data_IF_191629019383
#
_entry.id   IF_191629019383
#
_cell.length_a   1.000
_cell.length_b   1.000
_cell.length_c   1.000
_cell.angle_alpha   90.00
_cell.angle_beta   90.00
_cell.angle_gamma   90.00
#
_symmetry.space_group_name_H-M   'P 1'
#
loop_
_entity.id
_entity.type
_entity.pdbx_description
1 polymer ?
#
# COMPACT_ATOMS: atom_id res chain seq x y z
N UNK A 1 -3.10 22.45 15.62
CA UNK A 1 -2.31 21.45 14.90
C UNK A 1 -1.39 20.70 15.52
N UNK A 2 -0.55 21.40 16.39
CA UNK A 2 0.56 20.34 17.28
C UNK A 2 -0.29 19.14 17.78
N UNK A 3 -1.54 19.30 18.57
CA UNK A 3 -2.55 18.40 19.40
C UNK A 3 -3.00 17.48 18.38
N UNK A 4 -3.49 18.08 17.33
CA UNK A 4 -3.98 16.61 16.03
C UNK A 4 -2.58 16.07 15.66
N UNK A 5 -1.80 16.30 15.54
CA UNK A 5 -0.42 15.23 14.64
C UNK A 5 -0.12 14.87 16.01
N UNK A 6 0.23 14.98 17.25
CA UNK A 6 0.05 14.70 18.51
C UNK A 6 -1.15 13.00 18.80
N UNK A 7 -1.98 13.29 17.98
CA UNK A 7 -2.85 11.85 17.90
C UNK A 7 -2.73 10.71 17.05
N UNK A 8 -2.13 11.71 16.04
CA UNK A 8 -2.57 10.90 14.60
C UNK A 8 -0.67 10.07 14.27
N UNK A 9 0.11 10.60 15.02
CA UNK A 9 1.60 9.72 15.11
C UNK A 9 1.38 8.36 16.14
N UNK A 10 1.73 7.56 15.14
CA UNK A 10 1.17 6.23 15.62
C UNK A 10 2.33 5.55 17.16
N UNK A 11 3.61 6.07 16.31
CA UNK A 11 5.02 5.76 17.18
C UNK A 11 5.55 6.69 17.46
N UNK A 12 6.43 7.18 18.33
CA UNK A 12 7.21 7.92 18.85
C UNK A 12 8.07 8.50 17.03
N UNK A 13 8.95 7.32 16.77
CA UNK A 13 10.18 7.42 15.65
C UNK A 13 9.46 8.09 14.67
N UNK A 14 7.87 7.53 14.13
CA UNK A 14 7.01 8.13 12.82
C UNK A 14 6.95 9.42 13.13
N UNK A 15 7.01 9.46 14.11
CA UNK A 15 6.84 11.00 14.80
C UNK A 15 7.68 12.01 14.32
N UNK A 16 8.89 11.63 14.65
CA UNK A 16 9.90 12.12 14.81
C UNK A 16 10.70 12.26 13.21
N UNK A 17 10.36 11.19 12.60
CA UNK A 17 10.64 11.50 11.33
C UNK A 17 9.37 12.02 10.04
N UNK A 18 8.40 12.08 10.88
CA UNK A 18 7.28 13.27 9.76
C UNK A 18 7.69 14.79 10.48
N UNK A 19 8.25 14.95 12.14
CA UNK A 19 8.72 16.28 11.91
C UNK A 19 9.85 16.80 11.32
N UNK A 20 10.94 15.62 11.23
CA UNK A 20 11.82 16.12 10.86
C UNK A 20 11.66 16.42 9.06
N UNK A 21 10.69 16.13 8.21
CA UNK A 21 10.16 16.44 7.14
C UNK A 21 10.12 17.66 6.99
N UNK A 22 8.85 17.94 7.88
CA UNK A 22 8.28 19.09 7.94
C UNK A 22 8.97 20.21 8.14
N UNK A 23 9.77 19.87 9.04
CA UNK A 23 10.97 21.01 9.54
C UNK A 23 12.24 21.88 8.55
N UNK A 24 12.22 20.15 7.69
CA UNK A 24 13.60 20.33 6.57
C UNK A 24 12.82 21.61 5.45
N UNK A 25 11.73 21.34 4.91
CA UNK A 25 10.14 21.50 3.96
C UNK A 25 9.94 23.47 4.72
N UNK A 26 9.87 23.18 5.83
CA UNK A 26 9.83 24.67 6.57
C UNK A 26 10.75 25.80 6.53
N UNK A 27 12.42 24.92 6.55
CA UNK A 27 13.57 25.98 6.51
C UNK A 27 13.20 26.27 4.76
N UNK A 28 12.85 25.35 3.83
CA UNK A 28 13.12 25.43 2.25
C UNK A 28 12.35 26.47 2.40
N UNK A 29 11.12 26.71 2.64
CA UNK A 29 9.96 27.39 2.02
C UNK A 29 10.36 29.00 2.83
N UNK A 30 10.92 28.96 4.20
CA UNK A 30 11.09 30.24 4.69
C UNK A 30 9.89 30.72 5.29
N UNK A 31 8.90 31.57 5.47
CA UNK A 31 8.08 32.65 5.81
C UNK A 31 6.86 32.32 4.55
N UNK A 32 6.91 31.39 3.33
CA UNK A 32 6.10 31.32 2.84
C UNK A 32 5.46 30.60 2.76
N UNK A 33 4.35 30.99 3.12
CA UNK A 33 2.84 29.43 3.83
C UNK A 33 2.83 28.97 2.60
N UNK A 34 2.14 29.94 1.57
CA UNK A 34 1.56 29.43 0.39
C UNK A 34 2.45 28.17 -0.28
N UNK A 35 3.43 28.67 -0.33
CA UNK A 35 4.95 27.87 -0.70
C UNK A 35 5.00 26.40 0.07
N UNK A 36 5.11 27.20 1.04
CA UNK A 36 5.32 25.44 1.87
C UNK A 36 4.11 24.77 1.86
N UNK A 37 2.77 25.14 1.58
CA UNK A 37 1.36 24.22 1.62
C UNK A 37 1.67 23.83 0.05
N UNK A 38 1.84 24.10 -0.73
CA UNK A 38 1.88 23.72 -2.23
C UNK A 38 2.84 22.58 -2.24
N UNK A 39 4.48 22.77 -1.64
CA UNK A 39 5.07 21.66 -1.69
C UNK A 39 4.54 20.69 -0.91
N UNK A 40 4.17 20.80 0.14
CA UNK A 40 3.39 20.04 1.22
C UNK A 40 2.45 19.08 0.60
N UNK A 41 1.79 19.35 -0.67
CA UNK A 41 0.33 19.00 -1.24
C UNK A 41 0.80 18.33 -2.34
N UNK A 42 1.71 18.82 -2.74
CA UNK A 42 3.23 17.69 -4.21
C UNK A 42 3.65 16.72 -3.50
N UNK A 43 4.09 16.77 -2.33
CA UNK A 43 4.93 15.29 -1.83
C UNK A 43 4.16 13.90 -1.50
N UNK A 44 4.23 12.84 -1.96
CA UNK A 44 3.91 12.08 -2.08
C UNK A 44 4.25 11.06 -1.14
N UNK A 45 3.50 10.20 -0.64
CA UNK A 45 3.74 9.17 0.64
C UNK A 45 5.17 8.55 0.40
N UNK A 46 5.59 8.40 -0.59
CA UNK A 46 7.17 7.72 -1.75
C UNK A 46 8.54 8.72 -0.98
N UNK A 47 7.59 10.10 -0.59
CA UNK A 47 8.65 11.00 0.11
C UNK A 47 9.02 10.86 1.29
N UNK A 48 8.18 10.35 1.75
CA UNK A 48 8.45 10.50 2.85
C UNK A 48 9.17 8.85 3.82
N UNK A 49 9.32 7.84 2.60
CA UNK A 49 10.02 6.87 3.02
C UNK A 49 11.24 6.96 2.80
N UNK A 50 12.18 5.89 3.72
CA UNK A 50 13.43 6.33 4.58
C UNK A 50 14.13 4.62 3.55
N UNK A 51 14.56 4.87 2.95
CA UNK A 51 15.34 3.50 2.59
C UNK A 51 15.86 2.70 3.76
N UNK A 52 16.57 3.38 4.86
CA UNK A 52 17.48 3.15 5.43
C UNK A 52 16.57 2.76 7.37
N UNK A 53 15.32 2.49 6.97
CA UNK A 53 14.39 2.11 8.08
C UNK A 53 14.41 0.76 7.84
N UNK A 54 14.94 -0.06 8.88
CA UNK A 54 14.78 -1.09 9.02
C UNK A 54 13.25 -1.92 9.58
N UNK A 55 12.01 -2.14 8.57
CA UNK A 55 10.81 -2.19 9.03
C UNK A 55 10.44 -2.84 7.83
N UNK A 56 8.69 -3.28 7.76
CA UNK A 56 7.66 -3.22 6.49
C UNK A 56 7.24 -1.77 6.00
N UNK A 57 7.34 -1.51 5.16
CA UNK A 57 6.74 0.06 4.34
C UNK A 57 5.47 -0.86 3.63
N UNK A 58 4.18 0.03 4.19
CA UNK A 58 3.13 -0.03 3.85
C UNK A 58 2.88 1.04 2.83
N UNK A 59 2.66 0.66 1.43
CA UNK A 59 2.28 1.86 0.27
C UNK A 59 1.23 1.54 -0.57
N UNK A 60 0.94 2.52 -1.16
CA UNK A 60 -0.38 2.38 -2.06
C UNK A 60 0.86 1.93 -3.51
N UNK A 61 -0.09 1.30 -4.41
CA UNK A 61 0.76 0.91 -5.54
C UNK A 61 1.18 2.07 -6.49
N UNK A 62 0.34 3.51 -6.23
CA UNK A 62 0.93 4.49 -6.31
C UNK A 62 1.86 5.49 -5.93
N UNK A 63 2.09 5.15 -4.53
CA UNK A 63 3.08 5.47 -4.09
C UNK A 63 4.33 5.15 -4.19
N UNK A 64 4.53 3.55 -4.43
CA UNK A 64 5.59 3.17 -4.77
C UNK A 64 6.04 3.37 -5.94
N UNK A 65 5.77 3.94 -6.44
CA UNK A 65 6.26 4.61 -8.15
C UNK A 65 7.61 5.23 -7.81
N UNK A 66 8.88 4.88 -9.02
CA UNK A 66 10.14 4.93 -8.45
C UNK A 66 10.96 4.52 -7.39
N UNK A 67 10.06 3.44 -6.34
CA UNK A 67 10.66 3.30 -5.15
C UNK A 67 11.05 1.67 -5.41
N UNK A 68 12.41 0.80 -4.99
CA UNK A 68 12.72 -0.84 -5.32
C UNK A 68 12.80 -1.12 -3.93
N UNK A 69 12.01 -2.45 -4.03
CA UNK A 69 12.64 -3.10 -3.07
C UNK A 69 12.83 -4.83 -3.54
N UNK A 70 13.52 -4.96 -2.15
CA UNK A 70 14.43 -6.81 -2.55
C UNK A 70 13.35 -7.60 -2.28
N UNK A 71 12.14 -7.39 -1.50
CA UNK A 71 10.81 -8.13 -1.37
C UNK A 71 10.08 -7.37 -1.45
N UNK A 72 8.48 -7.66 -2.26
CA UNK A 72 7.09 -6.64 -2.75
C UNK A 72 6.28 -8.31 -2.33
N UNK A 73 4.90 -7.31 -1.69
CA UNK A 73 3.93 -8.13 -1.56
C UNK A 73 2.52 -7.11 -1.95
N UNK A 74 2.51 -7.72 -3.42
CA UNK A 74 1.16 -6.79 -3.50
C UNK A 74 -0.35 -7.94 -3.51
N UNK A 75 -0.96 -6.97 -2.36
CA UNK A 75 -2.16 -7.33 -1.30
C UNK A 75 -3.58 -7.49 -2.25
N UNK A 76 -4.60 -8.22 -2.22
CA UNK A 76 -5.82 -7.74 -2.54
C UNK A 76 -5.95 -8.22 -4.14
N UNK A 77 -5.20 -9.16 -4.56
CA UNK A 77 -5.29 -8.96 -6.04
C UNK A 77 -6.35 -9.96 -6.42
N UNK A 78 -7.62 -9.37 -6.46
CA UNK A 78 -9.40 -10.02 -6.30
C UNK A 78 -9.98 -9.46 -7.10
N UNK A 79 -11.11 -9.67 -7.91
CA UNK A 79 -12.13 -9.28 -8.48
C UNK A 79 -12.68 -7.97 -7.97
N UNK A 80 -12.36 -7.06 -7.96
CA UNK A 80 -13.31 -6.13 -7.49
C UNK A 80 -12.82 -4.95 -6.57
N UNK A 81 -10.95 -5.36 -6.10
CA UNK A 81 -10.49 -4.71 -5.70
C UNK A 81 -9.27 -4.46 -6.74
N UNK A 82 -8.82 -5.30 -8.18
CA UNK A 82 -7.68 -4.95 -8.93
C UNK A 82 -8.12 -6.20 -9.62
N UNK A 83 -8.93 -5.52 -10.89
CA UNK A 83 -9.21 -4.28 -10.96
C UNK A 83 -10.55 -3.59 -9.61
N UNK A 84 -10.34 -2.66 -9.54
CA UNK A 84 -11.28 -2.11 -8.67
C UNK A 84 -12.74 -1.51 -9.48
N UNK A 85 -14.03 -2.15 -8.59
CA UNK A 85 -15.36 -2.44 -9.46
C UNK A 85 -16.00 -1.59 -8.08
N UNK A 86 -17.20 -1.15 -8.54
CA UNK A 86 -18.11 -1.00 -7.83
C UNK A 86 -19.29 -0.87 -7.45
N UNK A 87 -19.97 -1.58 -8.94
CA UNK A 87 -21.20 -1.94 -9.03
C UNK A 87 -20.85 -3.04 -10.24
N UNK A 88 -19.40 -3.69 -10.34
CA UNK A 88 -19.31 -5.07 -11.12
C UNK A 88 -18.96 -4.58 -12.12
N UNK A 89 -19.22 -3.31 -12.86
CA UNK A 89 -18.60 -2.82 -14.45
C UNK A 89 -17.39 -2.12 -14.39
N UNK A 90 -16.52 -2.19 -15.22
CA UNK A 90 -14.99 -1.98 -15.26
C UNK A 90 -15.22 -0.79 -16.82
N UNK A 91 -14.79 0.83 -16.16
CA UNK A 91 -14.72 1.00 -17.67
C UNK A 91 -13.01 0.40 -18.45
N UNK A 92 -12.80 0.03 -19.89
CA UNK A 92 -11.88 -0.72 -20.49
C UNK A 92 -11.12 0.51 -19.86
N UNK A 93 -11.26 1.64 -20.13
CA UNK A 93 -10.02 2.54 -19.75
C UNK A 93 -9.22 2.38 -18.97
N UNK A 94 -10.49 2.37 -17.64
CA UNK A 94 -9.83 2.17 -16.09
C UNK A 94 -9.30 1.20 -15.63
N UNK A 95 -9.52 -0.30 -16.43
CA UNK A 95 -8.98 -1.65 -16.31
C UNK A 95 -7.71 -1.72 -17.23
N UNK A 96 -7.01 -0.77 -18.37
CA UNK A 96 -5.92 -0.67 -18.72
C UNK A 96 -4.99 0.29 -17.71
N UNK A 97 -5.39 1.12 -17.27
CA UNK A 97 -4.57 2.06 -15.96
C UNK A 97 -4.48 1.29 -14.80
N UNK A 98 -5.18 0.29 -14.29
CA UNK A 98 -5.31 -0.31 -13.44
C UNK A 98 -4.11 -1.92 -13.44
N UNK A 99 -4.80 -2.30 -14.56
CA UNK A 99 -3.28 -3.08 -15.05
C UNK A 99 -1.66 -2.58 -15.34
N UNK A 100 -2.16 -1.36 -15.69
CA UNK A 100 -0.30 -0.71 -15.72
C UNK A 100 0.20 -0.38 -14.36
N UNK A 101 -0.78 -0.22 -13.21
CA UNK A 101 -0.71 0.47 -11.36
C UNK A 101 0.06 -1.27 -11.35
N UNK A 102 -0.76 -2.02 -11.60
CA UNK A 102 -0.12 -3.60 -11.16
C UNK A 102 1.04 -3.51 -11.69
N UNK A 103 1.17 -3.43 -12.89
CA UNK A 103 2.86 -3.66 -13.41
C UNK A 103 3.78 -2.71 -12.94
N UNK A 104 3.68 -1.63 -12.82
CA UNK A 104 4.23 -0.98 -11.65
C UNK A 104 4.65 -1.48 -10.51
N UNK A 105 3.33 -1.83 -10.09
CA UNK A 105 3.94 -2.26 -7.95
C UNK A 105 4.83 -3.46 -8.90
N UNK A 106 4.48 -4.54 -9.74
CA UNK A 106 5.41 -6.00 -10.12
C UNK A 106 6.66 -5.19 -10.43
N UNK A 107 6.91 -4.23 -10.70
CA UNK A 107 8.64 -4.01 -11.25
C UNK A 107 9.30 -3.35 -9.87
N UNK A 108 8.31 -3.64 -9.17
CA UNK A 108 9.27 -2.49 -7.56
C UNK A 108 9.91 -3.66 -7.15
N UNK A 109 9.92 -4.95 -7.51
CA UNK A 109 10.67 -5.85 -6.78
C UNK A 109 11.68 -6.29 -7.51
N UNK A 110 12.93 -6.43 -6.64
CA UNK A 110 14.32 -6.66 -6.82
C UNK A 110 14.39 -8.19 -6.83
N UNK A 111 14.38 -8.53 -6.05
CA UNK A 111 14.19 -9.83 -5.92
C UNK A 111 12.82 -11.19 -5.71
N UNK A 112 12.09 -10.67 -5.05
CA UNK A 112 10.97 -11.24 -4.67
C UNK A 112 9.83 -10.67 -4.96
N UNK A 113 8.96 -11.64 -5.38
CA UNK A 113 7.34 -10.97 -5.84
C UNK A 113 6.26 -11.85 -5.57
N UNK A 114 5.16 -11.26 -4.44
CA UNK A 114 4.19 -12.03 -4.19
C UNK A 114 3.21 -11.44 -4.17
N UNK A 115 1.84 -11.86 -5.03
CA UNK A 115 0.83 -11.59 -5.23
C UNK A 115 -0.12 -12.06 -4.35
N UNK A 116 -0.86 -11.67 -3.68
CA UNK A 116 -2.38 -12.02 -2.82
C UNK A 116 -3.38 -12.05 -3.00
N UNK A 117 -4.25 -13.27 -2.80
CA UNK A 117 -5.70 -13.28 -2.95
C UNK A 117 -6.37 -13.52 -1.61
N UNK A 118 -6.97 -13.28 -1.16
CA UNK A 118 -8.25 -13.53 0.20
C UNK A 118 -9.33 -15.16 -0.53
N UNK A 119 -9.10 -15.90 -0.11
CA UNK A 119 -10.24 -17.31 0.01
C UNK A 119 -11.46 -16.29 0.26
N UNK A 120 -11.74 -15.77 1.42
CA UNK A 120 -12.63 -15.45 2.34
C UNK A 120 -12.16 -13.85 2.96
N UNK A 121 -12.68 -12.84 2.36
CA UNK A 121 -12.49 -11.46 2.97
C UNK A 121 -13.98 -10.81 4.09
N UNK A 122 -13.52 -10.25 4.90
CA UNK A 122 -15.16 -9.43 5.62
C UNK A 122 -14.63 -8.02 4.68
N UNK A 123 -16.24 -7.44 3.91
CA UNK A 123 -15.65 -6.16 3.51
C UNK A 123 -16.91 -5.83 3.71
N UNK A 124 -16.87 -4.63 4.35
CA UNK A 124 -18.11 -3.12 4.99
C UNK A 124 -19.21 -4.54 5.77
N UNK A 125 -18.58 -4.88 6.85
CA UNK A 125 -19.43 -5.95 7.64
C UNK A 125 -19.61 -7.05 7.25
N UNK A 126 -19.84 -7.38 5.92
CA UNK A 126 -19.99 -8.65 5.03
C UNK A 126 -18.98 -9.90 4.72
N UNK A 127 -19.34 -10.86 4.66
CA UNK A 127 -18.08 -12.29 4.54
C UNK A 127 -18.22 -12.16 2.81
N UNK A 128 -17.60 -12.15 2.06
CA UNK A 128 -17.32 -12.37 0.78
C UNK A 128 -16.13 -13.34 0.51
N UNK A 129 -16.77 -13.91 -0.75
CA UNK A 129 -15.39 -15.27 -1.29
C UNK A 129 -15.26 -14.88 -2.62
N UNK A 130 -14.37 -13.83 -2.67
CA UNK A 130 -13.75 -13.05 -4.01
C UNK A 130 -13.01 -14.01 -5.35
N UNK A 131 -13.50 -14.13 -6.44
CA UNK A 131 -12.31 -14.47 -7.13
C UNK A 131 -11.10 -13.86 -7.48
N UNK A 132 -9.78 -14.33 -8.04
CA UNK A 132 -8.85 -14.42 -7.98
C UNK A 132 -8.74 -13.21 -9.10
N UNK A 133 -7.68 -11.94 -8.79
CA UNK A 133 -8.02 -10.64 -9.82
C UNK A 133 -8.03 -11.09 -11.48
N UNK A 134 -8.51 -11.23 -12.62
CA UNK A 134 -8.49 -11.54 -13.89
C UNK A 134 -6.88 -11.23 -14.23
N UNK A 135 -6.56 -10.03 -13.59
CA UNK A 135 -4.85 -10.03 -14.14
C UNK A 135 -3.80 -10.72 -13.73
N UNK A 136 -4.38 -11.35 -12.38
CA UNK A 136 -3.51 -12.71 -12.52
C UNK A 136 -3.39 -14.02 -13.83
N UNK A 137 -4.42 -14.17 -14.41
CA UNK A 137 -4.35 -15.10 -15.40
C UNK A 137 -3.71 -14.66 -16.83
N UNK A 138 -3.27 -13.70 -17.16
CA UNK A 138 -2.42 -12.73 -17.88
C UNK A 138 -0.79 -13.34 -17.54
N UNK A 139 -0.71 -13.54 -16.27
CA UNK A 139 0.79 -13.90 -15.91
C UNK A 139 0.85 -15.24 -16.66
N UNK A 140 2.78 -15.71 -17.50
CA UNK A 140 2.73 -16.86 -17.57
C UNK A 140 3.21 -17.77 -16.32
N UNK A 141 2.39 -18.81 -16.44
CA UNK A 141 2.23 -19.92 -16.10
C UNK A 141 3.79 -20.38 -15.53
N UNK A 142 4.53 -20.72 -16.50
CA UNK A 142 6.24 -20.81 -16.48
C UNK A 142 6.69 -19.66 -15.09
N UNK A 143 6.18 -18.84 -15.43
CA UNK A 143 6.88 -18.09 -14.03
C UNK A 143 6.21 -17.94 -12.61
N UNK A 144 5.19 -18.37 -12.57
CA UNK A 144 4.09 -18.32 -11.54
C UNK A 144 4.11 -19.87 -11.00
N UNK A 145 4.62 -19.59 -9.32
CA UNK A 145 4.41 -20.10 -8.45
C UNK A 145 3.21 -20.56 -7.41
N UNK A 146 2.44 -20.80 -7.75
CA UNK A 146 1.33 -20.72 -6.75
C UNK A 146 1.19 -21.64 -5.25
N UNK A 147 1.17 -20.86 -4.52
CA UNK A 147 0.56 -21.50 -3.42
C UNK A 147 -0.79 -21.48 -2.31
N UNK A 148 -1.10 -22.38 -1.59
CA UNK A 148 -2.40 -22.20 -0.27
C UNK A 148 -1.70 -22.17 0.70
N UNK A 149 -1.92 -21.06 1.35
CA UNK A 149 -1.61 -21.34 2.91
C UNK A 149 -2.93 -21.07 3.46
N UNK A 150 -3.39 -22.18 4.11
CA UNK A 150 -4.76 -22.47 5.18
C UNK A 150 -4.16 -21.80 6.54
N UNK A 151 -4.90 -20.57 6.85
CA UNK A 151 -4.46 -20.60 8.15
C UNK A 151 -5.10 -21.00 8.83
N UNK A 152 -4.37 -22.10 9.61
CA UNK A 152 -5.04 -22.92 11.11
C UNK A 152 -5.32 -21.69 11.95
N UNK A 153 -6.87 -21.88 12.30
CA UNK A 153 -7.33 -21.33 13.34
C UNK A 153 -6.55 -21.65 14.41
N UNK A 154 -5.98 -20.49 14.75
CA UNK A 154 -5.67 -20.39 16.06
C UNK A 154 -6.58 -19.93 17.24
N UNK A 155 -6.99 -21.52 18.18
CA UNK A 155 -8.26 -20.68 19.16
C UNK A 155 -7.93 -19.15 19.85
N UNK A 156 -8.99 -18.67 19.72
CA UNK A 156 -9.36 -17.21 19.84
C UNK A 156 -9.10 -17.01 21.39
N UNK A 157 -7.88 -17.12 22.16
CA UNK A 157 -7.26 -17.30 23.38
C UNK A 157 -6.50 -16.05 23.65
N UNK A 158 -5.64 -15.93 22.58
CA UNK A 158 -4.79 -14.47 22.61
C UNK A 158 -5.18 -12.79 22.24
N UNK A 159 -4.67 -12.35 22.71
CA UNK A 159 -5.20 -10.84 22.77
C UNK A 159 -4.57 -10.64 21.34
N UNK A 160 -5.82 -9.76 21.28
CA UNK A 160 -6.10 -8.94 20.15
C UNK A 160 -4.71 -7.66 19.86
N UNK A 161 -3.55 -8.50 19.22
CA UNK A 161 -2.54 -7.08 19.09
C UNK A 161 -2.92 -5.92 18.47
N UNK A 162 -3.81 -4.75 19.31
CA UNK A 162 -4.18 -4.24 18.80
C UNK A 162 -2.44 -2.90 18.03
N UNK A 163 -3.19 -3.36 16.80
CA UNK A 163 -2.01 -2.19 16.06
C UNK A 163 -2.53 -0.75 15.60
N UNK A 164 -1.64 0.15 16.99
CA UNK A 164 -2.43 1.24 16.66
C UNK A 164 -1.54 1.88 15.38
#
# INVERSE_FOLDING_TARGET
LTEHLERWAATTSEREALLGVLRALAIQCGDELEAFRNELALRSEADLWDARAEGVSLLTLHAAKGLEFRVVFIVGCEEGLLPLTYDGRVDPEQEAEERRLLFVGMTRAQERLFLTHAQRRRWMGRVRTPEPSRFLADLPARFVRRRTHTVRRVPTGGRQLELF
#
